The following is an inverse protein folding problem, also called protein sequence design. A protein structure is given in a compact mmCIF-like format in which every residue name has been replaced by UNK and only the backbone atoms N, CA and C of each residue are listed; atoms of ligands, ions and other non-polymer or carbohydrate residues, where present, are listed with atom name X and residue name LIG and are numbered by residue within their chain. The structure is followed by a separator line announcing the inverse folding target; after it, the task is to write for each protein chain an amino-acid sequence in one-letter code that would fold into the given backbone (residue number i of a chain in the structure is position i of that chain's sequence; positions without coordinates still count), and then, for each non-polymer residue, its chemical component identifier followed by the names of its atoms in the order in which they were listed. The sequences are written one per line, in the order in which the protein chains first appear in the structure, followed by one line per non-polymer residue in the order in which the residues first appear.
data_IF_277389821780
#
_entry.id   IF_277389821780
#
_cell.length_a   1.000
_cell.length_b   1.000
_cell.length_c   1.000
_cell.angle_alpha   90.00
_cell.angle_beta   90.00
_cell.angle_gamma   90.00
#
_symmetry.space_group_name_H-M   'P 1'
#
loop_
_entity.id
_entity.type
_entity.pdbx_description
1 polymer ?
#
# COMPACT_ATOMS: atom_id res chain seq x y z
N UNK A 1 0.70 -26.44 1.02
CA UNK A 1 1.90 -26.08 1.74
C UNK A 1 1.63 -25.92 2.88
N UNK A 2 2.19 -26.67 4.34
CA UNK A 2 1.88 -27.00 5.77
C UNK A 2 2.87 -25.74 6.12
N UNK A 3 2.20 -25.08 6.82
CA UNK A 3 2.73 -24.06 7.26
C UNK A 3 3.29 -24.65 8.85
N UNK A 4 4.86 -24.43 8.79
CA UNK A 4 5.36 -24.76 9.47
C UNK A 4 5.05 -23.86 10.65
N UNK A 5 4.67 -24.01 11.84
CA UNK A 5 4.06 -23.61 12.68
C UNK A 5 5.72 -22.55 13.27
N UNK A 6 6.10 -21.52 13.08
CA UNK A 6 7.26 -20.40 13.86
C UNK A 6 6.97 -20.52 15.37
N UNK A 7 6.68 -21.63 15.93
CA UNK A 7 6.84 -21.96 17.28
C UNK A 7 5.50 -21.26 18.13
N UNK A 8 4.94 -20.29 17.73
CA UNK A 8 3.61 -19.86 18.30
C UNK A 8 2.28 -20.62 18.21
N UNK A 9 1.60 -20.60 19.19
CA UNK A 9 0.97 -21.67 19.60
C UNK A 9 -0.66 -21.78 19.11
N UNK A 10 -0.44 -20.55 18.20
CA UNK A 10 -1.86 -19.87 18.14
C UNK A 10 -1.66 -19.43 16.65
N UNK A 11 -2.68 -20.53 15.64
CA UNK A 11 -2.83 -20.40 14.44
C UNK A 11 -3.71 -19.34 14.09
N UNK A 12 -3.59 -18.27 13.26
CA UNK A 12 -4.92 -17.52 12.71
C UNK A 12 -6.13 -18.29 11.69
N UNK A 13 -6.95 -17.63 12.62
CA UNK A 13 -8.32 -18.03 11.80
C UNK A 13 -8.11 -17.20 9.79
N UNK A 14 -8.20 -17.76 8.73
CA UNK A 14 -8.21 -16.59 7.58
C UNK A 14 -9.35 -15.83 7.81
N UNK A 15 -9.25 -14.60 7.77
CA UNK A 15 -10.74 -13.56 7.45
C UNK A 15 -11.62 -14.06 6.54
N UNK A 16 -11.29 -14.78 5.30
CA UNK A 16 -11.94 -15.71 4.12
C UNK A 16 -12.63 -16.85 4.95
N UNK A 17 -12.66 -17.43 5.89
CA UNK A 17 -13.37 -18.24 6.67
C UNK A 17 -13.91 -17.85 7.22
N UNK A 18 -14.52 -16.10 7.56
CA UNK A 18 -15.10 -15.86 8.99
C UNK A 18 -16.34 -15.16 7.96
N UNK A 19 -17.85 -15.49 8.86
CA UNK A 19 -18.76 -14.83 8.85
C UNK A 19 -19.57 -14.01 9.30
N UNK A 20 -19.61 -13.11 9.19
CA UNK A 20 -20.00 -12.33 10.34
C UNK A 20 -21.97 -12.42 10.36
N UNK A 21 -22.29 -12.57 11.44
CA UNK A 21 -23.78 -13.03 11.61
C UNK A 21 -24.48 -12.00 12.37
N UNK A 22 -24.04 -11.57 13.18
CA UNK A 22 -24.86 -10.61 14.36
C UNK A 22 -25.15 -9.39 13.79
N UNK A 23 -26.38 -8.87 14.46
CA UNK A 23 -26.48 -7.44 13.69
C UNK A 23 -25.42 -5.85 14.11
N UNK A 24 -24.96 -6.11 15.52
CA UNK A 24 -23.90 -5.23 15.77
C UNK A 24 -22.58 -5.02 14.74
N UNK A 25 -22.13 -6.22 14.36
CA UNK A 25 -21.27 -6.08 13.02
C UNK A 25 -21.51 -6.08 11.97
N UNK A 26 -22.54 -6.29 11.52
CA UNK A 26 -23.17 -6.61 10.54
C UNK A 26 -24.06 -5.25 10.13
N UNK A 27 -24.02 -4.26 11.04
CA UNK A 27 -24.43 -3.11 10.37
C UNK A 27 -23.17 -2.11 10.30
N UNK A 28 -22.43 -2.14 10.78
CA UNK A 28 -21.07 -1.50 10.80
C UNK A 28 -19.99 -2.11 9.21
N UNK A 29 -20.48 -3.31 8.66
CA UNK A 29 -19.74 -4.01 7.69
C UNK A 29 -20.87 -3.13 6.49
N UNK A 30 -22.04 -3.05 6.70
CA UNK A 30 -22.92 -2.21 5.53
C UNK A 30 -22.33 -1.47 5.56
N UNK A 31 -22.57 0.20 6.51
CA UNK A 31 -22.27 1.37 6.60
C UNK A 31 -20.67 1.29 6.02
N UNK A 32 -19.54 0.56 6.47
CA UNK A 32 -18.38 0.32 5.35
C UNK A 32 -18.51 0.31 3.61
N UNK A 33 -19.49 -0.62 3.33
CA UNK A 33 -19.36 -1.26 2.19
C UNK A 33 -20.50 0.41 1.22
N UNK A 34 -21.60 0.45 2.36
CA UNK A 34 -22.40 1.53 1.42
C UNK A 34 -22.35 3.07 1.28
N UNK A 35 -21.04 3.50 2.77
CA UNK A 35 -20.76 4.77 2.50
C UNK A 35 -19.10 4.82 3.01
N UNK A 36 -18.98 3.99 4.17
CA UNK A 36 -17.20 4.89 3.88
C UNK A 36 -16.31 4.18 2.91
N UNK A 37 -16.21 2.99 1.96
CA UNK A 37 -14.92 2.68 0.78
C UNK A 37 -15.99 3.04 0.03
N UNK A 38 -16.39 3.81 -0.81
CA UNK A 38 -17.09 4.67 -1.42
C UNK A 38 -16.68 6.33 -1.31
N UNK A 39 -16.90 6.75 -0.18
CA UNK A 39 -16.45 8.19 0.60
C UNK A 39 -14.69 7.53 0.56
N UNK A 40 -13.93 7.07 0.73
CA UNK A 40 -12.51 6.84 1.06
C UNK A 40 -11.78 7.28 -0.81
N UNK A 41 -12.48 6.28 -1.52
CA UNK A 41 -12.13 6.47 -2.46
C UNK A 41 -12.37 7.75 -3.61
N UNK A 42 -13.41 8.22 -3.10
CA UNK A 42 -14.00 9.95 -3.66
C UNK A 42 -12.77 10.46 -3.00
N UNK A 43 -12.60 10.66 -1.81
CA UNK A 43 -11.55 11.45 -1.52
C UNK A 43 -10.44 11.43 -1.99
N UNK A 44 -9.60 10.22 -2.21
CA UNK A 44 -8.62 10.02 -2.81
C UNK A 44 -8.57 10.47 -4.24
N UNK A 45 -9.72 10.35 -4.90
CA UNK A 45 -9.64 11.73 -5.95
C UNK A 45 -9.52 12.63 -6.01
N UNK A 46 -10.43 13.24 -5.06
CA UNK A 46 -10.95 14.73 -5.05
C UNK A 46 -9.82 15.77 -4.27
N UNK A 47 -8.62 14.87 -3.26
CA UNK A 47 -7.83 15.19 -2.55
C UNK A 47 -6.45 15.09 -3.40
N UNK A 48 -6.53 14.26 -4.41
CA UNK A 48 -5.53 14.33 -5.72
C UNK A 48 -4.00 13.43 -5.42
N UNK A 49 -4.45 11.97 -4.78
CA UNK A 49 -3.89 11.04 -4.13
C UNK A 49 -3.43 10.14 -5.68
N UNK A 50 -4.34 10.16 -6.57
CA UNK A 50 -4.80 9.52 -7.63
C UNK A 50 -3.47 10.26 -8.94
N UNK A 51 -3.73 11.80 -8.54
CA UNK A 51 -3.00 12.20 -9.53
C UNK A 51 -1.52 11.87 -9.26
N UNK A 52 -0.97 11.73 -7.78
CA UNK A 52 0.10 11.84 -7.55
C UNK A 52 1.15 10.71 -8.21
N UNK A 53 -0.02 9.67 -8.23
CA UNK A 53 0.42 8.38 -8.99
C UNK A 53 0.66 8.65 -10.32
N UNK A 54 -0.27 9.53 -11.47
CA UNK A 54 -0.64 9.41 -12.46
C UNK A 54 1.36 10.70 -12.87
N UNK A 55 1.31 11.38 -11.85
CA UNK A 55 2.47 12.33 -11.90
C UNK A 55 3.88 11.78 -11.44
N UNK A 56 3.66 10.70 -10.83
CA UNK A 56 5.23 10.02 -10.62
C UNK A 56 5.26 9.14 -11.72
N UNK A 57 4.43 8.89 -12.58
CA UNK A 57 4.31 7.97 -13.48
C UNK A 57 4.96 8.60 -14.81
N UNK A 58 4.65 10.18 -14.61
CA UNK A 58 5.26 11.18 -15.40
C UNK A 58 6.14 12.35 -14.94
N UNK A 59 7.11 11.42 -14.46
CA UNK A 59 7.88 12.41 -13.78
C UNK A 59 8.45 14.21 -14.32
N UNK A 60 8.25 15.41 -13.77
CA UNK A 60 8.33 16.61 -14.26
C UNK A 60 8.91 17.64 -13.04
N UNK A 61 10.02 18.21 -13.54
CA UNK A 61 10.67 19.18 -12.45
C UNK A 61 9.29 20.86 -12.46
N UNK A 62 8.16 20.53 -12.95
CA UNK A 62 7.37 21.87 -12.89
C UNK A 62 6.30 21.45 -12.23
N UNK A 63 6.16 20.12 -11.51
CA UNK A 63 5.23 19.31 -10.38
C UNK A 63 5.80 19.64 -9.44
N UNK A 64 5.01 20.86 -8.47
CA UNK A 64 4.95 21.05 -7.33
C UNK A 64 4.17 19.93 -6.01
N UNK A 65 5.32 19.61 -5.30
CA UNK A 65 5.06 18.54 -4.65
C UNK A 65 4.86 18.65 -3.21
N UNK A 66 3.68 18.45 -3.13
CA UNK A 66 2.66 19.10 -1.55
C UNK A 66 2.10 17.68 -1.27
N UNK A 67 1.32 17.89 -0.09
CA UNK A 67 0.52 17.01 0.64
C UNK A 67 1.23 16.45 2.08
N UNK A 68 0.75 15.35 2.20
CA UNK A 68 1.95 14.57 2.93
C UNK A 68 2.74 13.43 2.76
N UNK A 69 3.40 13.27 3.34
CA UNK A 69 4.78 12.27 2.51
C UNK A 69 4.22 10.63 2.31
N UNK A 70 3.09 10.45 3.08
CA UNK A 70 2.65 8.85 3.08
C UNK A 70 1.26 9.08 2.64
N UNK A 71 0.85 10.28 1.67
CA UNK A 71 -0.94 10.46 1.17
C UNK A 71 -0.52 9.05 0.16
N UNK A 72 0.28 8.22 -0.49
CA UNK A 72 0.33 6.97 -1.30
C UNK A 72 -0.54 5.60 0.30
N UNK A 73 -0.66 6.15 1.04
CA UNK A 73 -1.36 4.84 1.86
C UNK A 73 -2.52 5.01 2.08
N UNK A 74 -3.16 6.31 1.67
CA UNK A 74 -4.41 6.44 1.78
C UNK A 74 -4.83 5.61 0.11
N UNK A 75 -4.39 5.37 -0.70
CA UNK A 75 -4.90 4.64 -1.51
C UNK A 75 -4.97 2.89 -0.97
N UNK A 76 -3.80 2.79 -0.52
CA UNK A 76 -3.23 1.19 -0.25
C UNK A 76 -4.50 1.16 0.85
N UNK A 77 -4.95 1.64 2.12
CA UNK A 77 -5.39 1.11 3.18
C UNK A 77 -7.21 1.33 2.94
N UNK A 78 -7.33 2.15 1.60
CA UNK A 78 -8.84 2.34 0.95
C UNK A 78 -9.10 0.74 0.23
N UNK A 79 -7.73 0.19 -0.73
CA UNK A 79 -8.06 -0.78 -0.96
C UNK A 79 -7.64 -2.01 -0.28
N UNK A 80 -7.22 -2.05 0.99
CA UNK A 80 -7.23 -3.18 2.04
C UNK A 80 -8.72 -3.01 2.18
N UNK A 81 -9.66 -1.86 2.57
CA UNK A 81 -10.78 -2.41 3.33
C UNK A 81 -11.74 -2.74 2.83
N UNK A 82 -11.73 -2.71 0.92
CA UNK A 82 -12.52 -2.47 0.05
C UNK A 82 -12.29 -4.18 -0.44
N UNK A 83 -10.87 -4.57 0.00
CA UNK A 83 -11.00 -6.31 -0.37
C UNK A 83 -11.16 -7.05 0.76
N UNK A 84 -11.14 -6.54 1.64
CA UNK A 84 -12.10 -7.13 3.27
C UNK A 84 -13.58 -7.25 2.98
N UNK A 85 -13.88 -6.51 2.05
CA UNK A 85 -15.50 -6.66 1.99
C UNK A 85 -15.92 -6.88 0.68
N UNK A 86 -14.75 -7.49 -0.50
CA UNK A 86 -15.47 -8.08 -1.79
C UNK A 86 -15.59 -9.59 -1.02
N UNK A 87 -14.71 -9.88 -0.12
CA UNK A 87 -14.84 -11.09 0.38
C UNK A 87 -15.98 -11.31 1.15
N UNK A 88 -16.81 -10.44 1.69
CA UNK A 88 -17.71 -11.03 2.27
C UNK A 88 -18.98 -10.68 1.56
N UNK A 89 -18.74 -9.27 0.96
CA UNK A 89 -19.69 -8.82 -0.26
C UNK A 89 -19.00 -9.01 -2.17
N UNK A 90 -19.44 -10.10 -2.47
CA UNK A 90 -18.54 -10.08 -3.66
C UNK A 90 -19.34 -9.08 -4.63
N UNK A 91 -18.68 -8.11 -5.10
CA UNK A 91 -19.25 -6.16 -5.84
C UNK A 91 -18.01 -6.56 -7.62
N UNK A 92 -18.84 -6.93 -8.74
CA UNK A 92 -17.88 -6.73 -9.57
C UNK A 92 -17.66 -5.93 -9.98
N UNK A 93 -18.31 -3.84 -9.93
CA UNK A 93 -17.74 -3.13 -10.10
C UNK A 93 -16.97 -2.63 -8.91
N UNK A 94 -17.17 -2.57 -7.76
CA UNK A 94 -15.94 -2.49 -6.69
C UNK A 94 -14.68 -3.12 -6.97
N UNK A 95 -14.73 -4.48 -7.75
CA UNK A 95 -13.27 -5.19 -8.32
C UNK A 95 -12.83 -4.40 -9.24
N UNK A 96 -13.70 -3.76 -10.56
CA UNK A 96 -13.05 -3.36 -11.38
C UNK A 96 -12.61 -2.04 -10.92
N UNK A 97 -12.94 -1.65 -10.36
CA UNK A 97 -12.30 -0.21 -10.46
C UNK A 97 -11.25 0.07 -9.57
N UNK A 98 -11.06 -0.97 -8.35
CA UNK A 98 -9.44 -1.45 -7.64
C UNK A 98 -8.78 -1.34 -8.85
N UNK A 99 -9.16 -2.60 -9.71
CA UNK A 99 -8.45 -3.07 -11.08
C UNK A 99 -7.90 -1.39 -11.67
N UNK A 100 -8.79 -0.80 -12.15
CA UNK A 100 -8.74 0.54 -12.64
C UNK A 100 -7.35 1.50 -11.59
N UNK A 101 -7.61 1.33 -10.38
CA UNK A 101 -6.83 2.09 -9.78
C UNK A 101 -5.22 1.83 -9.48
N UNK A 102 -5.10 0.23 -9.49
CA UNK A 102 -4.01 -0.41 -9.48
C UNK A 102 -3.03 -0.66 -10.93
N UNK A 103 -3.90 -0.20 -11.82
CA UNK A 103 -3.23 0.30 -13.25
C UNK A 103 -2.54 1.41 -12.66
N UNK A 104 -3.08 2.61 -12.45
CA UNK A 104 -2.45 3.81 -11.82
C UNK A 104 -1.26 3.62 -11.14
N UNK A 105 -1.30 2.82 -9.87
CA UNK A 105 0.10 3.02 -9.14
C UNK A 105 0.76 1.79 -9.79
N UNK A 106 0.46 1.04 -10.34
CA UNK A 106 1.88 0.14 -11.08
C UNK A 106 2.61 1.00 -12.31
N UNK A 107 1.74 1.97 -12.98
CA UNK A 107 2.41 3.02 -13.78
C UNK A 107 3.52 3.86 -13.03
N UNK A 108 2.87 4.26 -11.69
CA UNK A 108 4.27 5.00 -11.20
C UNK A 108 5.51 4.44 -10.62
N UNK A 109 5.18 2.41 -10.76
CA UNK A 109 6.52 1.83 -9.96
C UNK A 109 7.64 2.62 -11.03
N UNK A 110 8.85 2.88 -10.58
CA UNK A 110 10.14 3.01 -10.91
C UNK A 110 10.52 1.38 -11.47
N UNK A 111 11.46 1.43 -12.71
CA UNK A 111 12.07 0.17 -13.24
C UNK A 111 12.64 -0.33 -12.50
N UNK A 112 13.13 -0.51 -10.95
CA UNK A 112 13.69 -0.81 -10.01
C UNK A 112 12.82 -1.72 -9.06
N UNK A 113 11.89 -1.53 -9.00
CA UNK A 113 10.92 -1.46 -7.85
C UNK A 113 10.32 -0.80 -6.67
N UNK A 114 10.92 0.26 -6.99
CA UNK A 114 10.78 1.44 -5.57
C UNK A 114 9.98 2.24 -6.50
N UNK A 115 8.90 2.61 -5.47
CA UNK A 115 7.63 3.47 -5.87
C UNK A 115 7.64 4.41 -4.15
N UNK A 116 7.36 5.59 -4.28
CA UNK A 116 6.92 6.85 -3.06
C UNK A 116 6.96 8.04 -3.91
N UNK A 117 5.53 8.55 -4.28
CA UNK A 117 5.45 9.18 -5.31
C UNK A 117 5.83 10.72 -4.47
N UNK A 118 5.76 11.03 -3.69
CA UNK A 118 6.43 12.04 -3.08
C UNK A 118 7.62 12.45 -3.48
N UNK A 119 8.76 11.58 -3.67
CA UNK A 119 9.94 11.47 -4.45
C UNK A 119 9.75 11.68 -5.64
N UNK A 120 9.18 10.95 -6.34
CA UNK A 120 9.65 10.20 -7.78
C UNK A 120 8.48 11.38 -8.56
N UNK A 121 7.52 12.10 -8.39
CA UNK A 121 6.78 13.24 -9.63
C UNK A 121 7.70 14.31 -9.56
N UNK A 122 8.81 15.09 -8.66
CA UNK A 122 9.53 15.52 -8.93
C UNK A 122 11.10 15.46 -8.42
N UNK A 123 11.71 14.35 -8.90
CA UNK A 123 13.04 14.29 -8.61
C UNK A 123 14.53 15.06 -8.38
N UNK A 124 14.18 16.18 -8.53
CA UNK A 124 14.79 17.42 -8.26
C UNK A 124 14.69 18.30 -7.26
N UNK A 125 12.80 18.26 -6.76
CA UNK A 125 12.57 18.69 -5.58
C UNK A 125 11.32 17.79 -5.31
N UNK A 126 11.81 16.83 -4.67
CA UNK A 126 10.95 16.13 -3.50
C UNK A 126 10.24 17.04 -2.67
N UNK A 127 9.11 15.93 -2.25
CA UNK A 127 9.06 16.61 -0.97
C UNK A 127 9.66 17.18 0.02
N UNK A 128 9.81 18.38 0.91
CA UNK A 128 10.59 18.52 1.75
C UNK A 128 10.69 17.34 2.93
N UNK A 129 10.09 16.30 2.77
CA UNK A 129 10.52 15.31 4.04
C UNK A 129 10.81 14.11 3.38
N UNK A 130 11.08 13.81 2.34
CA UNK A 130 11.60 12.95 1.49
C UNK A 130 13.15 12.67 1.31
N UNK A 131 13.83 14.49 1.81
CA UNK A 131 15.28 13.96 1.73
C UNK A 131 16.15 14.23 0.26
N UNK A 132 16.88 14.21 0.37
CA UNK A 132 18.04 14.45 -1.27
C UNK A 132 17.76 13.25 -1.98
N UNK A 133 17.99 12.34 -1.20
CA UNK A 133 18.37 10.32 -1.79
C UNK A 133 17.15 9.81 -1.13
N UNK A 134 16.97 8.63 -1.83
CA UNK A 134 16.14 7.31 -1.27
C UNK A 134 16.65 7.09 0.14
N UNK A 135 15.84 6.67 0.97
CA UNK A 135 15.86 6.14 2.33
C UNK A 135 16.61 7.33 3.37
N UNK A 136 16.95 8.72 2.54
CA UNK A 136 17.71 9.87 3.82
C UNK A 136 16.69 10.26 5.41
N UNK A 137 15.29 9.91 5.05
CA UNK A 137 14.92 9.98 6.10
C UNK A 137 13.64 9.68 6.98
N UNK A 138 14.09 7.80 6.17
CA UNK A 138 13.30 7.32 6.90
C UNK A 138 13.31 6.99 8.13
N UNK A 139 13.55 7.39 8.93
CA UNK A 139 13.97 7.27 10.91
C UNK A 139 13.67 8.35 10.85
N UNK A 140 13.02 9.51 10.29
CA UNK A 140 12.16 10.99 10.73
C UNK A 140 10.77 10.99 10.47
N UNK A 141 10.48 11.74 8.92
CA UNK A 141 9.41 11.80 8.40
C UNK A 141 9.49 11.08 7.16
N UNK A 142 10.06 10.29 6.25
CA UNK A 142 10.16 10.22 4.72
C UNK A 142 8.80 9.43 4.65
N UNK A 143 8.93 8.41 5.20
CA UNK A 143 7.82 7.28 5.80
C UNK A 143 7.82 6.69 4.34
N UNK A 144 8.94 6.06 3.77
CA UNK A 144 9.32 5.16 2.55
C UNK A 144 8.66 3.96 3.20
N UNK A 145 8.66 3.47 4.29
CA UNK A 145 8.87 2.12 4.80
C UNK A 145 7.49 1.91 5.20
N UNK A 146 6.78 2.59 5.56
CA UNK A 146 5.39 3.14 5.98
C UNK A 146 4.70 2.67 4.52
N UNK A 147 5.30 3.26 3.84
CA UNK A 147 4.48 3.52 1.94
C UNK A 147 4.41 1.88 2.08
N UNK A 148 5.46 1.52 2.17
CA UNK A 148 5.50 -0.14 1.84
C UNK A 148 5.01 -1.06 2.71
N UNK A 149 5.08 -0.60 3.81
CA UNK A 149 3.91 -1.79 4.79
C UNK A 149 2.29 -1.63 4.42
N UNK A 150 2.32 -0.69 4.65
CA UNK A 150 0.49 -0.80 3.88
C UNK A 150 0.51 -0.99 2.91
N UNK A 151 1.24 -1.07 1.49
CA UNK A 151 0.78 -1.29 0.52
C UNK A 151 0.87 -2.58 0.30
N UNK A 152 1.95 -3.54 1.22
CA UNK A 152 1.98 -4.99 1.51
C UNK A 152 0.91 -5.62 2.15
N UNK A 153 0.56 -5.04 2.84
CA UNK A 153 -1.04 -5.30 3.84
C UNK A 153 -2.06 -5.18 2.77
N UNK A 154 -2.05 -4.07 1.76
CA UNK A 154 -3.57 -3.98 0.89
C UNK A 154 -2.87 -5.05 0.01
N UNK A 155 -2.27 -5.09 -0.49
CA UNK A 155 -2.00 -6.15 -1.56
C UNK A 155 -1.97 -7.87 -0.97
N UNK A 156 -1.67 -8.15 0.19
CA UNK A 156 -1.94 -9.40 0.90
C UNK A 156 -3.66 -9.53 1.19
N UNK A 157 -3.95 -8.54 1.31
CA UNK A 157 -5.68 -8.51 1.61
C UNK A 157 -6.48 -8.68 0.32
N UNK A 158 -5.68 -8.34 -0.96
CA UNK A 158 -6.56 -7.85 -2.21
C UNK A 158 -6.13 -9.54 -3.22
N UNK A 159 -5.16 -10.02 -2.97
CA UNK A 159 -4.55 -11.32 -3.27
C UNK A 159 -5.49 -12.08 -2.42
N UNK A 160 -5.55 -12.23 -1.11
CA UNK A 160 -6.50 -13.03 -0.27
C UNK A 160 -7.72 -13.37 -0.95
N UNK A 161 -8.61 -12.07 -1.12
CA UNK A 161 -10.05 -12.14 -1.21
C UNK A 161 -10.21 -11.99 -2.44
N UNK A 162 -9.55 -11.87 -3.63
CA UNK A 162 -9.60 -12.00 -5.36
C UNK A 162 -8.84 -12.99 -6.24
N UNK A 163 -8.07 -13.56 -5.28
CA UNK A 163 -7.10 -14.46 -5.70
C UNK A 163 -5.69 -13.53 -7.07
N UNK A 164 -6.37 -12.56 -7.30
CA UNK A 164 -5.87 -11.66 -8.51
C UNK A 164 -4.36 -11.20 -7.98
N UNK A 165 -3.09 -11.52 -8.80
CA UNK A 165 -1.64 -11.00 -7.93
C UNK A 165 -1.63 -9.37 -8.50
N UNK A 166 -2.07 -8.54 -9.27
CA UNK A 166 -2.09 -7.30 -10.06
C UNK A 166 -1.10 -6.18 -8.87
N UNK A 167 -2.38 -6.37 -7.68
CA UNK A 167 -1.33 -5.59 -6.39
C UNK A 167 -0.18 -6.37 -5.90
N UNK A 168 -0.14 -7.77 -5.55
CA UNK A 168 0.84 -8.39 -5.16
C UNK A 168 1.90 -8.05 -6.00
N UNK A 169 2.12 -8.25 -7.07
CA UNK A 169 3.17 -8.19 -7.87
C UNK A 169 3.85 -6.58 -8.00
N UNK A 170 3.28 -5.86 -7.46
CA UNK A 170 3.63 -4.41 -7.51
C UNK A 170 4.34 -4.31 -6.00
N UNK A 171 3.90 -4.99 -5.08
CA UNK A 171 4.28 -4.95 -3.59
C UNK A 171 5.21 -6.08 -3.62
N UNK A 172 5.55 -7.42 -4.35
CA UNK A 172 7.18 -7.66 -4.25
C UNK A 172 8.25 -7.14 -4.92
N UNK A 173 7.65 -6.17 -6.53
CA UNK A 173 8.72 -5.74 -6.86
C UNK A 173 9.59 -4.31 -5.78
N UNK A 174 8.66 -3.82 -4.74
CA UNK A 174 9.11 -2.69 -4.13
C UNK A 174 9.70 -3.58 -2.90
N UNK A 175 9.54 -4.30 -2.13
CA UNK A 175 10.24 -4.96 -1.15
C UNK A 175 11.76 -5.78 -1.94
N UNK A 176 11.58 -6.51 -3.15
CA UNK A 176 12.93 -6.49 -3.36
C UNK A 176 13.58 -5.75 -3.71
N UNK A 177 13.01 -4.09 -4.10
CA UNK A 177 13.82 -2.86 -3.94
C UNK A 177 14.72 -2.37 -2.94
N UNK A 178 13.76 -3.22 -1.61
CA UNK A 178 14.02 -2.81 -0.63
C UNK A 178 15.21 -3.98 -0.03
N UNK A 179 15.32 -5.06 -0.19
CA UNK A 179 16.35 -6.15 -0.31
C UNK A 179 17.16 -5.92 -1.03
N UNK A 180 17.51 -5.24 -1.90
CA UNK A 180 18.73 -4.39 -2.72
C UNK A 180 19.39 -3.45 -2.32
N UNK A 181 18.50 -2.40 -1.64
CA UNK A 181 19.35 -0.85 -1.44
C UNK A 181 19.73 -1.01 0.35
N UNK A 182 19.06 -2.04 1.37
CA UNK A 182 18.69 -1.98 2.47
C UNK A 182 19.13 -2.87 3.17
N UNK A 183 19.96 -3.41 4.65
CA UNK A 183 21.04 -4.20 4.81
C UNK A 183 22.42 -3.32 5.52
N UNK A 184 22.99 -5.09 5.52
CA UNK A 184 24.37 -4.72 6.02
C UNK A 184 25.21 -5.10 4.89
N UNK A 185 24.76 -5.55 3.91
CA UNK A 185 25.68 -6.04 2.49
C UNK A 185 26.37 -4.94 2.02
N UNK A 186 27.90 -5.37 1.19
CA UNK A 186 28.11 -4.16 -0.03
C UNK A 186 27.51 -2.90 -0.70
N UNK A 187 27.32 -2.02 -0.63
CA UNK A 187 26.69 -1.43 -1.11
C UNK A 187 25.47 -0.87 -0.74
N UNK A 188 25.06 -2.05 0.22
CA UNK A 188 23.59 -1.46 1.30
C UNK A 188 23.45 -0.09 2.16
N UNK A 189 22.17 0.42 2.75
CA UNK A 189 22.43 1.21 3.46
C UNK A 189 21.58 0.49 4.66
N UNK A 190 22.28 0.75 6.10
CA UNK A 190 21.72 0.65 7.40
C UNK A 190 20.97 1.37 7.82
N UNK A 191 19.14 1.52 7.78
CA UNK A 191 18.16 1.93 7.93
C UNK A 191 17.25 1.47 9.03
N UNK A 192 16.94 2.31 10.32
CA UNK A 192 16.01 1.91 10.87
C UNK A 192 14.62 2.36 10.56
N UNK A 193 13.32 1.65 10.48
CA UNK A 193 12.32 2.36 9.91
C UNK A 193 11.29 3.14 11.19
N UNK A 194 10.86 4.46 11.05
CA UNK A 194 10.33 5.05 11.63
C UNK A 194 8.94 4.61 12.28
N UNK A 195 8.24 3.07 11.52
CA UNK A 195 6.85 2.86 11.59
C UNK A 195 7.41 1.22 11.69
N UNK A 196 6.99 0.20 12.34
CA UNK A 196 6.90 -1.03 12.10
C UNK A 196 6.22 -1.38 11.27
N UNK A 197 5.26 -1.12 10.34
CA UNK A 197 4.16 -1.55 9.55
C UNK A 197 5.39 -2.33 8.30
N UNK A 198 6.14 -2.17 7.89
CA UNK A 198 6.78 -2.87 6.85
C UNK A 198 6.98 -4.05 7.21
N UNK A 199 8.16 -4.19 8.67
CA UNK A 199 8.48 -5.88 9.35
C UNK A 199 7.22 -6.65 9.76
N UNK A 200 5.98 -5.94 9.88
CA UNK A 200 4.92 -6.66 10.39
C UNK A 200 4.05 -7.46 8.88
N UNK A 201 4.25 -6.47 7.77
CA UNK A 201 3.36 -6.87 6.63
C UNK A 201 4.43 -7.87 5.48
N UNK A 202 5.56 -7.89 6.15
CA UNK A 202 6.43 -8.66 5.33
C UNK A 202 6.64 -10.07 5.81
N UNK A 203 5.94 -9.92 7.07
CA UNK A 203 5.82 -11.33 7.93
C UNK A 203 4.65 -12.21 7.35
N UNK A 204 3.89 -11.92 6.88
CA UNK A 204 2.53 -11.78 6.30
C UNK A 204 3.22 -12.92 4.64
#
# INVERSE_FOLDING_TARGET
VKNQSHGYPIDPVPFTSVKVTDSFWGQRLNASREVTIPLAFSKCEETGRYTNFVNAAHPSDTIKVGGLAFDDTDVYKTIEGASYLLQTYPDKKLAKYIDSVLVIVAAAQEPDGYLYTSRTMNPKHPHEWAGSKRWEKVEELSHEFYNLGHMVEGAIAHYQATGKRNFLDIAIRYADCVCREIGTGEGQQIRVPGHQIAEMALAK
#
